data_IF_211402608027
#
_entry.id   IF_211402608027
#
_cell.length_a   1.000
_cell.length_b   1.000
_cell.length_c   1.000
_cell.angle_alpha   90.00
_cell.angle_beta   90.00
_cell.angle_gamma   90.00
#
_symmetry.space_group_name_H-M   'P 1'
#
loop_
_entity.id
_entity.type
_entity.pdbx_description
1 polymer ?
#
# COMPACT_ATOMS: atom_id res chain seq x y z
N UNK A 1 -7.27 12.24 7.30
CA UNK A 1 -5.98 11.84 6.81
C UNK A 1 -5.06 11.49 8.31
N UNK A 2 -4.36 10.20 8.85
CA UNK A 2 -2.99 10.61 9.64
C UNK A 2 -2.07 11.77 9.44
N UNK A 3 -1.63 12.52 9.74
CA UNK A 3 -0.24 12.91 9.57
C UNK A 3 0.86 12.24 9.24
N UNK A 4 1.98 12.38 8.41
CA UNK A 4 2.44 11.59 8.08
C UNK A 4 3.55 11.03 9.12
N UNK A 5 4.32 10.00 9.73
CA UNK A 5 4.78 9.48 10.55
C UNK A 5 6.18 10.22 10.76
N UNK A 6 6.85 10.15 11.90
CA UNK A 6 8.21 11.14 12.26
C UNK A 6 9.11 10.02 12.50
N UNK A 7 8.57 8.33 12.48
CA UNK A 7 10.00 7.59 12.67
C UNK A 7 9.04 6.42 12.18
N UNK A 8 9.81 5.42 12.26
CA UNK A 8 9.60 3.82 11.73
C UNK A 8 8.84 3.43 12.79
N UNK A 9 9.18 3.80 14.11
CA UNK A 9 8.14 3.20 15.04
C UNK A 9 6.83 4.05 15.53
N UNK A 10 6.76 4.69 15.04
CA UNK A 10 5.32 5.32 14.88
C UNK A 10 4.44 4.90 14.04
N UNK A 11 5.27 4.46 12.45
CA UNK A 11 4.97 3.75 11.17
C UNK A 11 4.31 2.57 11.90
N UNK A 12 5.30 1.96 12.18
CA UNK A 12 4.63 0.58 12.86
C UNK A 12 3.49 0.06 13.59
N UNK A 13 3.29 1.34 14.57
CA UNK A 13 2.69 1.45 15.99
C UNK A 13 0.98 1.34 14.84
N UNK A 14 1.20 2.15 13.72
CA UNK A 14 -0.18 2.86 13.38
C UNK A 14 -0.43 1.04 12.25
N UNK A 15 0.45 0.49 11.40
CA UNK A 15 0.42 -0.66 11.04
C UNK A 15 -0.16 -1.72 11.95
N UNK A 16 0.61 -1.68 13.04
CA UNK A 16 -0.43 -2.42 13.74
C UNK A 16 -1.62 -2.47 14.40
N UNK A 17 -1.81 -1.19 14.57
CA UNK A 17 -3.44 -0.32 14.97
C UNK A 17 -4.50 -1.30 13.97
N UNK A 18 -4.18 -0.96 13.04
CA UNK A 18 -5.02 -1.17 11.36
C UNK A 18 -4.78 -2.63 11.31
N UNK A 19 -4.49 -3.51 12.05
CA UNK A 19 -4.58 -5.25 12.02
C UNK A 19 -5.32 -5.78 12.16
N UNK A 20 -5.82 -6.81 11.38
CA UNK A 20 -7.48 -7.35 11.89
C UNK A 20 -8.41 -6.35 11.44
N UNK A 21 -8.62 -5.54 11.23
CA UNK A 21 -9.72 -4.38 10.84
C UNK A 21 -10.21 -4.75 9.88
N UNK A 22 -11.71 -4.22 9.72
CA UNK A 22 -12.28 -4.57 8.13
C UNK A 22 -12.28 -3.42 7.58
N UNK A 23 -12.17 -3.90 6.23
CA UNK A 23 -12.26 -2.24 5.29
C UNK A 23 -13.96 -1.23 5.39
N UNK A 24 -14.82 -1.67 5.79
CA UNK A 24 -15.66 -0.97 6.26
C UNK A 24 -15.30 0.04 7.42
N UNK A 25 -14.98 -0.64 8.49
CA UNK A 25 -13.92 -0.35 9.57
C UNK A 25 -13.54 1.45 9.26
N UNK A 26 -12.17 1.01 8.74
CA UNK A 26 -11.26 1.73 8.43
C UNK A 26 -11.88 3.15 7.66
N UNK A 27 -12.59 2.49 6.45
CA UNK A 27 -13.37 3.46 5.80
C UNK A 27 -14.27 4.34 6.32
N UNK A 28 -15.01 4.24 7.23
CA UNK A 28 -15.69 4.67 8.11
C UNK A 28 -14.97 5.44 9.32
N UNK A 29 -13.78 5.37 9.69
CA UNK A 29 -12.61 6.20 10.35
C UNK A 29 -12.48 7.23 9.37
N UNK A 30 -12.23 6.92 8.02
CA UNK A 30 -11.31 7.63 6.93
C UNK A 30 -12.60 8.91 6.27
N UNK A 31 -13.89 8.41 6.46
CA UNK A 31 -15.14 9.17 5.87
C UNK A 31 -15.14 8.73 4.43
N UNK A 32 -14.60 7.56 3.75
CA UNK A 32 -14.49 7.02 2.51
C UNK A 32 -15.28 6.35 2.10
N UNK A 33 -16.52 6.15 1.15
CA UNK A 33 -17.08 4.71 0.87
C UNK A 33 -16.46 3.39 0.34
N UNK A 34 -16.93 2.44 0.86
CA UNK A 34 -16.29 1.39 0.22
C UNK A 34 -16.68 0.86 -0.84
N UNK A 35 -16.32 0.82 -2.47
CA UNK A 35 -17.20 0.62 -3.57
C UNK A 35 -17.32 -1.05 -3.33
N UNK A 36 -18.26 -1.26 -4.62
CA UNK A 36 -18.98 -2.95 -4.16
C UNK A 36 -17.95 -4.04 -4.76
N UNK A 37 -16.80 -3.34 -5.39
CA UNK A 37 -15.96 -4.18 -5.82
C UNK A 37 -14.85 -3.31 -6.70
N UNK A 38 -13.60 -3.89 -6.93
CA UNK A 38 -12.24 -3.41 -7.22
C UNK A 38 -12.19 -3.42 -8.75
N UNK A 39 -12.86 -3.34 -9.42
CA UNK A 39 -13.37 -3.31 -11.30
C UNK A 39 -12.95 -1.96 -11.56
N UNK A 40 -13.43 -0.86 -10.95
CA UNK A 40 -13.31 0.57 -11.64
C UNK A 40 -12.01 0.90 -10.43
N UNK A 41 -12.41 0.96 -9.34
CA UNK A 41 -11.49 1.35 -8.23
C UNK A 41 -10.20 0.64 -7.98
N UNK A 42 -9.23 0.20 -8.71
CA UNK A 42 -8.23 -0.99 -8.25
C UNK A 42 -6.96 -0.29 -7.38
N UNK A 43 -6.89 1.04 -7.05
CA UNK A 43 -6.06 1.65 -5.88
C UNK A 43 -7.27 1.94 -4.84
N UNK A 44 -8.06 1.62 -4.64
CA UNK A 44 -8.97 1.89 -3.36
C UNK A 44 -8.08 1.78 -2.07
N UNK A 45 -8.08 -0.12 -1.93
CA UNK A 45 -7.41 0.04 -0.76
C UNK A 45 -5.91 -0.18 -0.36
N UNK A 46 -4.99 0.65 -1.66
CA UNK A 46 -3.97 1.59 -1.20
C UNK A 46 -4.16 2.74 -0.58
N UNK A 47 -5.22 3.60 -1.41
CA UNK A 47 -5.65 4.94 -0.33
C UNK A 47 -6.28 4.44 0.66
N UNK A 48 -7.12 3.88 1.10
CA UNK A 48 -7.32 3.68 2.61
C UNK A 48 -6.26 3.45 3.72
N UNK A 49 -5.41 2.50 3.26
CA UNK A 49 -3.95 2.35 3.89
C UNK A 49 -3.26 3.59 3.91
N UNK A 50 -3.44 4.21 2.87
CA UNK A 50 -2.27 5.47 2.74
C UNK A 50 -2.79 6.35 3.99
N UNK A 51 -4.00 6.51 3.93
CA UNK A 51 -4.98 7.20 5.01
C UNK A 51 -4.78 7.48 5.73
N UNK A 52 -4.27 6.18 6.67
CA UNK A 52 -4.31 5.47 7.98
C UNK A 52 -3.18 5.30 8.08
N UNK A 53 -1.99 5.36 7.35
CA UNK A 53 -0.77 5.37 7.83
C UNK A 53 -0.22 6.71 7.47
N UNK A 54 -0.59 7.43 6.55
CA UNK A 54 -0.25 9.32 6.95
C UNK A 54 0.65 9.02 5.76
N UNK A 55 0.78 8.37 4.70
CA UNK A 55 1.29 8.61 3.53
C UNK A 55 0.84 9.39 2.74
N UNK A 56 1.78 10.89 2.30
CA UNK A 56 1.49 11.74 1.69
C UNK A 56 0.81 11.40 0.45
N UNK A 57 -0.39 12.01 -0.13
CA UNK A 57 -1.16 11.13 -1.08
C UNK A 57 -0.28 11.87 -2.62
N UNK A 58 -0.17 11.09 -3.38
CA UNK A 58 0.21 11.22 -5.05
C UNK A 58 1.26 10.23 -5.21
N UNK A 59 1.42 10.10 -6.71
CA UNK A 59 2.56 9.16 -7.27
C UNK A 59 3.63 9.92 -7.67
N UNK A 60 4.08 10.47 -6.96
CA UNK A 60 5.66 10.40 -6.90
C UNK A 60 6.45 9.24 -7.33
N UNK A 61 7.69 9.60 -7.99
CA UNK A 61 8.66 8.30 -8.32
C UNK A 61 9.39 8.21 -6.73
N UNK A 62 9.16 8.86 -5.86
CA UNK A 62 9.77 8.56 -4.63
C UNK A 62 9.27 7.50 -3.74
N UNK A 63 9.73 6.82 -3.00
CA UNK A 63 8.65 6.40 -1.85
C UNK A 63 7.69 6.60 -1.04
N UNK A 64 6.55 5.93 -0.86
CA UNK A 64 5.45 6.61 -0.06
C UNK A 64 6.02 7.62 1.50
N UNK A 65 7.15 7.05 2.20
CA UNK A 65 7.22 7.48 3.48
C UNK A 65 8.56 8.15 3.37
N UNK A 66 8.70 8.88 2.02
CA UNK A 66 10.53 9.48 1.53
C UNK A 66 11.74 10.30 2.51
N UNK A 67 10.83 10.38 4.25
CA UNK A 67 11.74 11.13 4.68
C UNK A 67 12.39 9.61 5.44
N UNK A 68 11.32 8.51 5.74
CA UNK A 68 11.55 7.41 6.27
C UNK A 68 12.82 6.27 5.61
N UNK A 69 12.72 6.50 4.23
CA UNK A 69 13.21 5.82 3.29
C UNK A 69 12.16 4.37 3.22
N UNK A 70 10.73 4.32 2.89
CA UNK A 70 10.03 3.02 3.38
C UNK A 70 9.04 3.32 2.24
N UNK A 71 8.80 2.15 1.16
CA UNK A 71 7.68 1.98 0.47
C UNK A 71 6.46 1.31 1.17
N UNK A 72 5.39 1.67 0.99
CA UNK A 72 3.96 0.72 1.32
C UNK A 72 3.51 0.17 0.18
N UNK A 73 3.10 -0.75 0.21
CA UNK A 73 2.21 -1.76 -0.30
C UNK A 73 1.53 -2.72 -0.13
N UNK A 74 0.23 -3.07 -0.42
CA UNK A 74 -0.25 -3.90 0.17
C UNK A 74 -0.01 -5.21 -0.57
N UNK A 75 -0.09 -6.24 -0.12
CA UNK A 75 -0.66 -7.57 -0.67
C UNK A 75 -1.91 -8.65 -0.46
N UNK A 76 -2.89 -9.13 -1.41
CA UNK A 76 -3.57 -9.25 -1.19
C UNK A 76 -3.54 -11.05 -1.19
N UNK A 77 -4.00 -11.47 0.18
CA UNK A 77 -3.66 -13.15 0.63
C UNK A 77 -4.82 -13.90 0.47
N UNK A 78 -4.85 -14.99 0.15
CA UNK A 78 -5.42 -16.30 0.38
C UNK A 78 -5.60 -16.58 1.25
N UNK A 79 -6.96 -17.54 2.26
CA UNK A 79 -6.42 -18.24 3.41
C UNK A 79 -5.18 -19.34 3.66
N UNK A 80 -4.50 -19.51 3.08
CA UNK A 80 -3.20 -19.91 3.51
C UNK A 80 -2.08 -18.96 3.30
N UNK A 81 -2.85 -17.64 3.45
CA UNK A 81 -1.56 -16.95 3.49
C UNK A 81 -0.38 -16.68 2.21
N UNK A 82 -1.45 -17.16 1.10
CA UNK A 82 -0.36 -17.10 -0.24
C UNK A 82 -0.56 -15.90 -0.83
N UNK A 83 0.29 -14.89 -1.76
CA UNK A 83 -0.12 -13.98 -2.21
C UNK A 83 -1.06 -14.56 -3.43
N UNK A 84 -2.51 -13.59 -3.65
CA UNK A 84 -3.15 -13.53 -4.94
C UNK A 84 -2.74 -13.18 -6.14
N UNK A 85 -1.82 -12.34 -5.96
CA UNK A 85 -1.58 -11.07 -7.31
C UNK A 85 -0.25 -10.93 -7.24
N UNK A 86 0.18 -10.63 -8.80
CA UNK A 86 1.69 -9.90 -8.47
C UNK A 86 1.64 -8.63 -8.00
N UNK A 87 2.75 -8.09 -7.30
CA UNK A 87 2.36 -6.67 -7.02
C UNK A 87 3.07 -6.04 -7.82
N UNK A 88 2.45 -4.79 -8.65
CA UNK A 88 3.48 -3.71 -9.22
C UNK A 88 4.18 -2.81 -8.26
N UNK A 89 5.12 -2.70 -8.78
CA UNK A 89 6.74 -1.81 -8.04
C UNK A 89 6.65 -0.76 -8.70
N UNK A 90 6.92 -0.56 -10.51
CA UNK A 90 7.27 0.75 -10.99
C UNK A 90 7.13 0.61 -12.26
N UNK A 91 7.01 1.36 -12.90
CA UNK A 91 6.79 1.43 -14.73
C UNK A 91 8.47 1.20 -14.87
N UNK A 92 8.59 0.70 -16.12
CA UNK A 92 9.75 0.02 -16.97
C UNK A 92 10.10 1.19 -17.72
N UNK A 93 11.16 2.17 -17.70
CA UNK A 93 11.52 3.45 -18.69
C UNK A 93 11.87 2.84 -20.19
N UNK A 94 11.14 3.12 -21.06
CA UNK A 94 11.68 2.28 -22.10
C UNK A 94 12.55 3.27 -22.93
N UNK A 95 12.41 4.70 -22.20
CA UNK A 95 13.54 5.54 -23.21
C UNK A 95 14.58 6.68 -22.62
N UNK A 96 15.21 7.09 -22.26
CA UNK A 96 16.11 7.56 -21.60
C UNK A 96 16.80 7.26 -20.77
N UNK A 97 16.91 5.10 -21.10
CA UNK A 97 17.53 4.63 -20.42
C UNK A 97 19.00 4.41 -20.30
N UNK A 98 20.05 5.43 -20.96
CA UNK A 98 21.12 5.50 -21.07
C UNK A 98 22.54 5.89 -19.84
N UNK A 99 23.19 5.23 -18.98
CA UNK A 99 23.87 5.53 -17.60
C UNK A 99 22.79 5.38 -16.10
N UNK A 100 22.09 4.51 -16.75
CA UNK A 100 21.10 4.17 -15.24
C UNK A 100 21.76 2.62 -15.36
N UNK A 101 22.11 2.58 -13.74
CA UNK A 101 22.52 1.30 -13.22
C UNK A 101 21.67 0.79 -12.28
N UNK A 102 21.92 -0.47 -11.84
CA UNK A 102 20.98 -1.40 -10.88
C UNK A 102 21.06 -0.51 -9.55
N UNK A 103 22.43 0.50 -9.14
CA UNK A 103 22.34 1.07 -7.56
C UNK A 103 21.44 2.21 -7.83
N UNK A 104 21.43 2.91 -8.75
CA UNK A 104 20.21 4.37 -9.31
C UNK A 104 18.93 4.02 -9.55
N UNK A 105 18.53 3.10 -9.90
CA UNK A 105 17.26 2.24 -10.17
C UNK A 105 15.90 2.68 -9.71
N UNK A 106 14.93 3.19 -10.30
CA UNK A 106 13.45 2.90 -9.47
C UNK A 106 13.69 1.62 -8.54
N UNK A 107 13.50 1.14 -9.32
CA UNK A 107 13.00 -0.65 -8.92
C UNK A 107 13.62 -0.96 -7.38
N UNK A 108 15.12 -0.79 -7.55
CA UNK A 108 15.74 -0.67 -6.12
C UNK A 108 15.50 0.28 -5.23
N UNK A 109 15.37 1.10 -6.01
CA UNK A 109 14.84 2.56 -5.15
C UNK A 109 13.40 2.48 -4.12
N UNK A 110 12.87 1.70 -4.92
CA UNK A 110 11.04 1.37 -3.98
C UNK A 110 11.27 -0.17 -3.13
N UNK A 111 11.80 -0.88 -3.72
CA UNK A 111 12.31 -2.32 -3.27
C UNK A 111 13.29 -1.96 -2.10
N UNK A 112 14.43 -1.15 -1.87
CA UNK A 112 15.07 -1.10 -1.00
C UNK A 112 14.33 -1.35 0.46
N UNK A 113 13.27 -0.89 0.91
CA UNK A 113 12.71 -0.85 1.88
C UNK A 113 11.20 -1.17 1.86
N UNK A 114 10.19 -2.05 2.47
CA UNK A 114 9.21 -1.88 1.73
C UNK A 114 8.32 -2.42 3.21
N UNK A 115 7.26 -1.72 3.54
CA UNK A 115 6.24 -1.88 4.80
C UNK A 115 5.28 -2.82 3.47
N UNK A 116 5.13 -4.08 4.42
CA UNK A 116 4.54 -4.99 3.36
C UNK A 116 2.91 -4.80 4.37
N UNK A 117 1.76 -4.76 3.68
CA UNK A 117 0.62 -4.70 4.35
C UNK A 117 -0.09 -5.98 3.47
N UNK A 118 -0.63 -7.12 4.37
CA UNK A 118 -1.73 -7.92 3.78
C UNK A 118 -2.81 -7.76 4.03
N UNK A 119 -3.26 -8.28 3.52
CA UNK A 119 -4.97 -8.24 3.40
C UNK A 119 -5.79 -9.15 2.81
N UNK A 120 -6.79 -9.33 3.11
CA UNK A 120 -7.78 -10.88 2.67
C UNK A 120 -7.90 -10.17 1.40
N UNK A 121 -7.45 -11.15 0.43
CA UNK A 121 -7.92 -11.12 -1.01
C UNK A 121 -9.48 -12.08 -1.59
N UNK A 122 -9.77 -12.70 -1.00
CA UNK A 122 -10.71 -13.99 -1.64
C UNK A 122 -12.10 -12.93 -2.02
N UNK A 123 -12.63 -13.45 -3.20
CA UNK A 123 -13.69 -13.21 -4.14
C UNK A 123 -14.39 -13.50 -3.65
N UNK A 124 -15.29 -14.04 -2.38
CA UNK A 124 -16.68 -14.46 -1.94
C UNK A 124 -16.38 -13.71 -0.87
N UNK A 125 -15.73 -12.84 -0.26
CA UNK A 125 -15.85 -12.21 0.77
C UNK A 125 -16.50 -11.08 0.24
N UNK A 126 -17.38 -10.18 0.74
CA UNK A 126 -17.58 -8.86 0.44
C UNK A 126 -15.99 -7.59 0.60
N UNK A 127 -15.89 -6.91 -0.22
CA UNK A 127 -14.64 -5.81 -0.52
C UNK A 127 -15.15 -5.68 1.25
N UNK A 128 -16.19 -4.85 1.88
CA UNK A 128 -16.26 -4.02 3.25
C UNK A 128 -15.88 -5.17 4.24
N UNK A 129 -15.99 -6.33 4.24
CA UNK A 129 -15.63 -7.25 5.08
C UNK A 129 -14.13 -7.63 5.44
N UNK A 130 -13.63 -7.66 4.41
CA UNK A 130 -12.17 -8.02 4.24
C UNK A 130 -11.29 -7.09 5.47
N UNK A 131 -10.43 -7.55 5.76
CA UNK A 131 -9.59 -7.31 6.77
C UNK A 131 -8.03 -6.81 6.22
N UNK A 132 -7.61 -5.71 7.05
CA UNK A 132 -5.86 -6.35 6.85
C UNK A 132 -5.54 -7.05 7.66
#
# INVERSE_FOLDING_TARGET
MKPEPQSEAELMERAHDIAGLSFAELADEAGMTVPENLKRDKGWVGQLLEWHLGAPAGSKPQQDFSKLGIELKSIPIGYNGRPLETTFVCVAPLTGVQGLTWETSHVRNKLSRVLWVPVEGEREIPLAERRV
#
